data_IF_898765429151
#
_entry.id   IF_898765429151
#
_cell.length_a   1.000
_cell.length_b   1.000
_cell.length_c   1.000
_cell.angle_alpha   90.00
_cell.angle_beta   90.00
_cell.angle_gamma   90.00
#
_symmetry.space_group_name_H-M   'P 1'
#
loop_
_entity.id
_entity.type
_entity.pdbx_description
1 polymer ?
#
# COMPACT_ATOMS: atom_id res chain seq x y z
N UNK A 1 5.95 -28.61 19.31
CA UNK A 1 6.96 -28.16 18.17
C UNK A 1 7.94 -27.56 18.31
N UNK A 2 9.16 -28.63 18.03
CA UNK A 2 10.33 -28.17 18.41
C UNK A 2 11.29 -27.16 17.09
N UNK A 3 11.58 -25.93 17.44
CA UNK A 3 12.50 -25.50 17.22
C UNK A 3 13.47 -26.19 17.48
N UNK A 4 14.37 -26.59 16.71
CA UNK A 4 15.45 -27.01 16.65
C UNK A 4 16.54 -26.36 15.92
N UNK A 5 17.40 -24.94 16.54
CA UNK A 5 18.12 -24.08 15.70
C UNK A 5 19.48 -24.68 16.11
N UNK A 6 20.02 -25.42 15.53
CA UNK A 6 21.46 -25.42 15.56
C UNK A 6 22.27 -24.41 15.55
N UNK A 7 22.77 -23.92 15.54
CA UNK A 7 23.52 -23.05 15.50
C UNK A 7 24.52 -23.36 14.74
N UNK A 8 24.10 -22.65 13.21
CA UNK A 8 24.54 -22.30 11.99
C UNK A 8 25.00 -21.08 11.61
N UNK A 9 25.77 -20.39 12.16
CA UNK A 9 25.90 -19.27 11.27
C UNK A 9 26.33 -18.93 10.16
N UNK A 10 25.73 -19.29 9.05
CA UNK A 10 25.84 -19.23 7.72
C UNK A 10 25.68 -17.81 7.07
N UNK A 11 26.18 -17.50 5.88
CA UNK A 11 26.15 -15.81 5.98
C UNK A 11 24.65 -15.93 4.68
N UNK A 12 23.42 -15.98 5.42
CA UNK A 12 22.55 -15.93 4.61
C UNK A 12 20.99 -15.89 4.72
N UNK A 13 21.35 -15.15 6.49
CA UNK A 13 19.94 -14.76 7.37
C UNK A 13 19.55 -13.15 7.16
N UNK A 14 18.62 -12.78 6.14
CA UNK A 14 18.22 -11.50 6.52
C UNK A 14 16.97 -11.24 6.81
N UNK A 15 16.59 -10.59 8.25
CA UNK A 15 15.54 -10.94 8.88
C UNK A 15 15.00 -9.54 8.46
N UNK A 16 13.45 -9.65 8.02
CA UNK A 16 12.96 -9.03 7.44
C UNK A 16 11.15 -9.20 7.62
N UNK A 17 10.82 -8.44 8.08
CA UNK A 17 8.71 -8.61 8.22
C UNK A 17 8.55 -8.04 7.34
N UNK A 18 7.56 -8.29 6.44
CA UNK A 18 6.59 -8.30 4.97
C UNK A 18 5.40 -7.62 5.90
N UNK A 19 5.04 -6.49 6.07
CA UNK A 19 3.66 -5.90 6.19
C UNK A 19 2.84 -5.32 4.89
N UNK A 20 1.81 -5.24 5.17
CA UNK A 20 1.08 -4.73 3.71
C UNK A 20 1.01 -2.60 4.25
N UNK A 21 1.57 -2.56 5.16
CA UNK A 21 1.53 -1.32 5.77
C UNK A 21 2.61 -1.17 6.51
N UNK A 22 2.89 0.28 6.96
CA UNK A 22 4.08 0.54 8.10
C UNK A 22 3.66 -0.25 9.94
N UNK A 23 4.50 -0.42 10.20
CA UNK A 23 4.15 -0.87 11.63
C UNK A 23 3.89 -0.32 12.71
N UNK A 24 3.40 -0.31 14.05
CA UNK A 24 3.04 0.71 14.74
C UNK A 24 4.38 0.92 15.57
N UNK A 25 4.39 1.97 16.69
CA UNK A 25 5.61 2.24 17.21
C UNK A 25 6.02 1.12 18.01
N UNK A 26 5.05 0.20 18.68
CA UNK A 26 5.08 -0.33 19.67
C UNK A 26 5.59 -1.55 19.11
N UNK A 27 5.17 -2.30 17.96
CA UNK A 27 5.73 -2.95 16.98
C UNK A 27 7.16 -3.28 16.43
N UNK A 28 7.69 -2.07 15.94
CA UNK A 28 8.71 -1.47 15.36
C UNK A 28 9.79 -1.39 16.17
N UNK A 29 9.70 -0.52 17.65
CA UNK A 29 10.46 -0.58 18.94
C UNK A 29 10.96 -1.74 19.37
N UNK A 30 10.11 -2.47 19.39
CA UNK A 30 10.28 -4.02 20.24
C UNK A 30 10.74 -5.13 19.19
N UNK A 31 10.72 -5.01 17.58
CA UNK A 31 11.95 -5.74 16.92
C UNK A 31 13.07 -4.97 16.83
N UNK A 32 13.10 -3.37 16.72
CA UNK A 32 14.33 -2.93 16.46
C UNK A 32 14.75 -3.42 17.85
N UNK A 33 14.54 -3.49 18.93
CA UNK A 33 15.24 -4.19 20.30
C UNK A 33 15.47 -5.73 20.67
N UNK A 34 13.92 -6.33 20.01
CA UNK A 34 14.45 -8.08 19.81
C UNK A 34 15.69 -8.15 19.55
N UNK A 35 16.38 -7.54 17.65
CA UNK A 35 17.00 -7.85 17.26
C UNK A 35 17.06 -8.67 16.11
N UNK A 36 17.57 -9.16 15.18
CA UNK A 36 16.92 -9.60 14.10
C UNK A 36 16.09 -9.20 13.45
N UNK A 37 15.33 -8.76 13.01
CA UNK A 37 14.06 -8.32 12.22
C UNK A 37 14.03 -6.95 11.86
N UNK A 38 13.78 -6.68 10.43
CA UNK A 38 13.82 -5.03 9.93
C UNK A 38 12.04 -5.61 9.85
N UNK A 39 11.81 -3.91 9.45
CA UNK A 39 9.90 -3.92 9.38
C UNK A 39 10.46 -2.88 8.03
N UNK A 40 8.94 -3.00 7.28
CA UNK A 40 9.03 -1.36 5.74
C UNK A 40 9.32 -0.04 6.72
N UNK A 41 9.34 0.10 7.96
CA UNK A 41 8.96 1.13 8.72
C UNK A 41 7.94 1.54 9.96
N UNK A 42 8.05 2.71 10.28
CA UNK A 42 7.16 2.78 11.12
C UNK A 42 6.39 4.59 11.28
N UNK A 43 4.59 3.80 11.44
CA UNK A 43 4.25 5.00 11.41
C UNK A 43 3.79 5.89 12.80
N UNK A 44 4.22 5.66 13.49
CA UNK A 44 4.76 6.64 15.10
C UNK A 44 3.48 6.31 15.85
N UNK A 45 2.36 5.45 15.90
CA UNK A 45 1.51 5.47 16.60
C UNK A 45 1.82 4.65 17.32
N UNK A 46 1.08 4.80 18.90
CA UNK A 46 1.17 3.91 19.97
C UNK A 46 -0.60 3.44 20.11
N UNK A 47 -0.73 1.96 20.05
CA UNK A 47 -1.89 1.00 19.41
C UNK A 47 -2.26 0.84 21.27
N UNK A 48 -3.34 0.46 21.33
CA UNK A 48 -3.89 -0.58 23.00
C UNK A 48 -4.99 -1.54 22.49
N UNK A 49 -4.75 -2.89 22.79
CA UNK A 49 -4.13 -3.80 23.89
C UNK A 49 -3.01 -3.70 22.68
N UNK A 50 -1.36 -4.07 23.35
CA UNK A 50 -0.56 -4.82 22.82
C UNK A 50 0.21 -5.74 23.65
N UNK A 51 0.04 -7.41 23.03
CA UNK A 51 0.47 -8.36 23.89
C UNK A 51 1.66 -8.97 23.68
N UNK A 52 2.27 -9.50 24.31
CA UNK A 52 3.77 -10.40 24.04
C UNK A 52 2.89 -11.82 24.72
N UNK A 53 3.52 -13.10 22.98
CA UNK A 53 3.01 -14.31 23.07
C UNK A 53 2.91 -14.64 24.22
N UNK A 54 2.72 -15.89 25.02
CA UNK A 54 2.57 -16.70 26.25
C UNK A 54 3.87 -17.45 25.98
N UNK A 55 5.09 -17.45 26.83
CA UNK A 55 6.06 -18.02 26.74
C UNK A 55 6.35 -18.95 28.01
N UNK A 56 5.58 -19.71 27.60
CA UNK A 56 5.63 -20.90 28.72
C UNK A 56 6.22 -21.85 27.57
N UNK A 57 6.15 -21.69 25.95
CA UNK A 57 7.36 -22.86 25.44
C UNK A 57 8.12 -22.54 24.54
N UNK A 58 8.67 -21.45 25.36
CA UNK A 58 9.94 -20.26 25.07
C UNK A 58 11.22 -21.21 26.06
N UNK A 59 12.52 -21.05 25.21
CA UNK A 59 13.38 -21.20 25.92
C UNK A 59 14.17 -20.14 26.69
N UNK A 60 14.77 -20.22 28.24
CA UNK A 60 15.80 -19.55 28.59
C UNK A 60 16.28 -18.31 27.77
N UNK A 61 16.92 -18.64 26.50
CA UNK A 61 17.71 -17.31 26.62
C UNK A 61 16.68 -16.91 25.26
N UNK A 62 15.35 -17.19 24.63
CA UNK A 62 14.36 -16.35 24.40
C UNK A 62 13.52 -15.66 25.58
N UNK A 63 13.09 -16.19 26.44
CA UNK A 63 12.37 -15.61 27.11
C UNK A 63 13.35 -14.13 27.98
N UNK A 64 14.64 -14.04 27.56
CA UNK A 64 15.64 -13.44 28.29
C UNK A 64 15.32 -12.09 27.37
N UNK A 65 15.87 -12.84 25.96
CA UNK A 65 15.81 -11.09 24.99
C UNK A 65 14.40 -11.01 25.21
N UNK A 66 13.25 -11.40 24.92
CA UNK A 66 11.99 -10.85 24.84
C UNK A 66 11.76 -9.93 26.18
N UNK A 67 12.38 -10.15 27.22
CA UNK A 67 12.17 -9.18 28.23
C UNK A 67 13.12 -8.32 28.24
N UNK A 68 14.31 -8.49 27.80
CA UNK A 68 15.56 -7.30 27.45
C UNK A 68 14.55 -6.32 26.53
N UNK A 69 14.02 -6.70 25.60
CA UNK A 69 13.36 -5.76 24.40
C UNK A 69 11.94 -5.56 25.07
N UNK A 70 11.10 -6.42 25.81
CA UNK A 70 10.14 -5.07 26.19
C UNK A 70 10.91 -4.33 27.29
N UNK A 71 11.78 -4.30 27.79
CA UNK A 71 12.01 -3.04 29.25
C UNK A 71 12.39 -1.91 28.55
N UNK A 72 13.71 -2.38 26.94
CA UNK A 72 13.92 -1.27 25.90
C UNK A 72 12.45 -1.07 25.30
N UNK A 73 11.22 -1.13 25.20
CA UNK A 73 10.04 -0.64 24.64
C UNK A 73 9.73 0.16 25.78
N UNK A 74 9.96 -0.41 26.71
CA UNK A 74 9.08 0.77 27.93
C UNK A 74 9.72 1.73 28.62
N UNK A 75 11.06 1.95 28.16
CA UNK A 75 12.37 3.18 28.11
C UNK A 75 11.99 4.28 27.17
N UNK A 76 11.75 3.22 26.09
CA UNK A 76 11.60 4.76 24.59
C UNK A 76 10.06 5.00 24.45
N UNK A 77 9.15 3.87 25.33
CA UNK A 77 7.68 4.75 25.16
C UNK A 77 8.00 5.88 26.37
N UNK A 78 8.04 5.73 27.67
CA UNK A 78 8.62 7.18 28.55
C UNK A 78 9.26 7.98 27.97
N UNK A 79 10.40 7.70 27.41
CA UNK A 79 11.45 8.74 26.68
C UNK A 79 10.40 9.50 25.94
N UNK A 80 9.85 8.91 25.07
CA UNK A 80 8.73 9.93 24.10
C UNK A 80 7.44 10.30 24.56
N UNK A 81 7.13 9.88 26.00
CA UNK A 81 6.13 10.70 26.75
C UNK A 81 6.84 11.91 27.43
N UNK A 82 7.56 11.78 28.04
CA UNK A 82 8.48 12.43 28.64
C UNK A 82 9.09 13.87 28.42
N UNK A 83 9.50 13.76 26.38
CA UNK A 83 9.99 14.56 25.84
C UNK A 83 9.15 15.66 25.72
N UNK A 84 9.47 16.95 25.96
CA UNK A 84 8.73 18.33 25.14
C UNK A 84 8.43 18.36 23.89
N UNK A 85 6.79 18.60 23.76
CA UNK A 85 6.08 18.80 21.88
C UNK A 85 7.18 19.80 21.44
N UNK A 86 8.12 19.60 20.83
CA UNK A 86 8.45 20.46 19.93
C UNK A 86 8.76 20.59 18.83
N UNK A 87 7.55 21.07 18.22
CA UNK A 87 7.23 21.03 17.05
C UNK A 87 5.76 19.90 16.71
N UNK A 88 5.33 20.13 15.16
CA UNK A 88 4.20 19.34 14.83
C UNK A 88 5.09 17.97 14.73
N UNK A 89 4.80 17.05 15.38
CA UNK A 89 4.89 15.37 15.49
C UNK A 89 4.23 14.85 13.82
N UNK A 90 5.13 14.74 12.78
CA UNK A 90 4.62 13.81 11.57
C UNK A 90 3.97 12.45 12.03
N UNK A 91 2.76 12.07 12.02
CA UNK A 91 2.36 10.97 12.11
C UNK A 91 1.86 10.40 10.62
N UNK A 92 2.60 9.27 10.59
CA UNK A 92 2.17 8.19 9.22
C UNK A 92 0.38 7.56 9.33
N UNK A 93 0.05 7.77 8.43
CA UNK A 93 -1.54 7.26 8.44
C UNK A 93 -1.86 5.61 8.89
N UNK A 94 -2.58 5.16 9.62
CA UNK A 94 -2.88 3.94 9.49
C UNK A 94 -4.52 4.09 9.76
N UNK A 95 -5.01 2.61 9.41
CA UNK A 95 -6.78 2.34 9.07
C UNK A 95 -6.52 1.76 10.59
N UNK A 96 -7.60 2.47 11.58
CA UNK A 96 -8.62 1.98 12.32
C UNK A 96 -8.53 3.46 13.71
N UNK A 97 -10.18 3.34 14.16
CA UNK A 97 -10.74 4.26 14.97
C UNK A 97 -10.35 4.06 16.52
N UNK A 98 -10.25 4.92 17.44
CA UNK A 98 -10.53 4.22 18.61
C UNK A 98 -10.26 5.13 19.40
N UNK A 99 -11.00 5.81 20.52
CA UNK A 99 -10.97 6.14 21.74
C UNK A 99 -9.68 6.72 22.90
N UNK A 100 -10.61 8.15 23.63
CA UNK A 100 -9.41 8.73 24.54
C UNK A 100 -9.44 8.09 25.67
N UNK A 101 -8.08 8.83 26.91
CA UNK A 101 -8.07 8.52 28.01
C UNK A 101 -7.17 10.18 28.56
N UNK A 102 -8.36 10.67 29.28
CA UNK A 102 -7.83 11.61 30.18
C UNK A 102 -7.14 11.69 31.64
N UNK A 103 -6.35 12.78 32.24
CA UNK A 103 -6.16 13.23 33.73
C UNK A 103 -5.56 14.03 33.67
N UNK A 104 -6.04 14.62 34.82
CA UNK A 104 -6.18 16.81 35.09
C UNK A 104 -4.75 17.17 36.18
N UNK A 105 -4.97 18.06 36.83
CA UNK A 105 -4.80 18.33 37.85
C UNK A 105 -4.73 19.73 38.05
N UNK A 106 -5.43 21.07 39.00
CA UNK A 106 -6.16 22.26 39.45
C UNK A 106 -4.68 23.28 39.98
N UNK A 107 -4.92 24.45 39.79
CA UNK A 107 -5.49 25.36 40.92
C UNK A 107 -5.25 26.73 40.21
N UNK A 108 -6.70 27.08 40.78
CA UNK A 108 -7.36 28.89 41.12
C UNK A 108 -6.55 30.23 40.84
N UNK A 109 -8.12 30.93 40.76
CA UNK A 109 -8.34 32.19 41.20
C UNK A 109 -8.57 33.52 40.51
N UNK A 110 -7.14 33.94 39.64
CA UNK A 110 -7.40 34.69 38.59
C UNK A 110 -8.50 34.41 37.09
N UNK A 111 -9.48 33.89 37.15
CA UNK A 111 -9.80 32.81 36.32
C UNK A 111 -10.91 33.20 35.70
N UNK A 112 -12.13 33.31 36.44
CA UNK A 112 -13.53 33.56 35.88
C UNK A 112 -13.93 33.77 34.51
N UNK A 113 -13.48 35.29 34.42
CA UNK A 113 -13.47 35.92 32.98
C UNK A 113 -12.26 35.07 31.95
N UNK A 114 -11.40 34.88 31.96
CA UNK A 114 -10.16 34.36 31.55
C UNK A 114 -10.84 33.14 30.86
N UNK A 115 -10.80 32.46 32.02
CA UNK A 115 -11.46 30.97 31.73
C UNK A 115 -13.18 30.67 30.90
N UNK A 116 -13.79 31.68 31.16
CA UNK A 116 -14.80 31.61 30.81
C UNK A 116 -14.44 32.33 28.93
N UNK A 117 -13.48 33.11 28.51
CA UNK A 117 -13.12 32.98 27.21
C UNK A 117 -12.18 32.22 26.87
N UNK A 118 -11.11 31.42 27.82
CA UNK A 118 -10.60 29.78 27.39
C UNK A 118 -11.35 29.04 27.68
N UNK A 119 -12.87 29.01 27.75
CA UNK A 119 -13.57 28.25 27.88
C UNK A 119 -14.54 28.27 26.40
N UNK A 120 -14.55 29.31 26.05
CA UNK A 120 -15.17 29.34 24.65
C UNK A 120 -14.17 29.24 23.82
N UNK A 121 -13.18 29.92 24.21
CA UNK A 121 -12.41 28.60 22.87
C UNK A 121 -11.41 27.65 22.91
N UNK A 122 -11.58 26.87 24.07
CA UNK A 122 -11.51 25.35 24.58
C UNK A 122 -13.02 24.54 24.09
N UNK A 123 -14.23 25.64 23.93
CA UNK A 123 -15.49 24.75 23.30
C UNK A 123 -15.53 24.93 21.95
N UNK A 124 -15.17 26.29 21.39
CA UNK A 124 -14.76 26.37 19.60
C UNK A 124 -13.86 24.97 19.32
N UNK A 125 -12.37 24.90 19.94
CA UNK A 125 -11.87 24.29 19.50
C UNK A 125 -11.83 22.50 19.53
N UNK A 126 -12.68 22.45 20.94
CA UNK A 126 -13.55 21.21 21.19
C UNK A 126 -14.41 20.93 20.20
N UNK A 127 -15.24 21.95 19.78
CA UNK A 127 -16.29 21.62 18.91
C UNK A 127 -15.38 21.21 17.29
N UNK A 128 -14.38 21.90 17.19
CA UNK A 128 -13.82 21.94 16.03
C UNK A 128 -12.67 20.48 16.07
N UNK A 129 -12.35 19.99 16.98
CA UNK A 129 -12.16 18.93 17.26
C UNK A 129 -12.77 17.50 17.84
N UNK A 130 -14.70 17.64 18.10
CA UNK A 130 -15.35 17.09 18.49
C UNK A 130 -15.95 16.95 17.03
N UNK A 131 -16.07 17.10 16.10
CA UNK A 131 -16.32 17.06 14.44
C UNK A 131 -15.72 15.45 14.22
N UNK A 132 -16.32 15.03 14.12
CA UNK A 132 -15.63 13.62 13.45
C UNK A 132 -14.65 13.93 12.20
N UNK A 133 -13.52 13.71 12.14
CA UNK A 133 -12.45 13.95 11.16
C UNK A 133 -13.22 13.29 9.94
N UNK A 134 -13.41 14.00 8.46
CA UNK A 134 -14.30 13.48 7.76
C UNK A 134 -12.85 13.07 6.30
N UNK A 135 -13.43 12.13 5.23
CA UNK A 135 -12.41 12.04 4.64
C UNK A 135 -11.78 13.60 3.64
N UNK A 136 -12.80 14.42 3.73
CA UNK A 136 -12.34 16.31 3.58
C UNK A 136 -10.76 16.59 4.03
N UNK A 137 -11.47 15.95 5.64
CA UNK A 137 -10.12 16.50 6.32
C UNK A 137 -8.33 16.04 6.07
N UNK A 138 -8.62 14.72 5.40
CA UNK A 138 -7.47 13.86 5.42
C UNK A 138 -7.48 14.34 3.94
N UNK A 139 -8.42 14.72 2.94
CA UNK A 139 -7.87 15.43 1.55
C UNK A 139 -6.98 16.59 1.77
N UNK A 140 -7.78 17.65 2.77
CA UNK A 140 -7.12 18.89 3.11
C UNK A 140 -5.82 19.01 3.28
N UNK A 141 -5.07 17.48 4.07
CA UNK A 141 -3.95 17.74 4.69
C UNK A 141 -3.54 16.81 4.00
N UNK A 142 -3.48 16.44 2.47
CA UNK A 142 -2.83 15.75 1.64
C UNK A 142 -2.29 16.82 0.50
N UNK A 143 -3.35 17.89 0.49
CA UNK A 143 -3.15 19.17 0.15
C UNK A 143 -2.07 20.06 0.17
N UNK A 144 -2.22 20.26 1.46
CA UNK A 144 -0.99 20.95 2.34
C UNK A 144 0.11 20.34 2.03
N UNK A 145 0.04 19.24 1.91
CA UNK A 145 1.38 18.58 2.20
C UNK A 145 1.77 17.98 0.91
N UNK A 146 1.52 18.61 -0.13
CA UNK A 146 1.85 18.33 -1.39
C UNK A 146 2.15 17.09 -2.16
N UNK A 147 1.41 15.81 -1.38
CA UNK A 147 1.24 14.32 -1.27
C UNK A 147 0.00 13.63 -1.99
N UNK A 148 -0.22 12.92 -2.39
CA UNK A 148 -1.22 12.26 -3.27
C UNK A 148 -1.63 11.38 -2.32
N UNK A 149 -3.10 11.72 -1.89
CA UNK A 149 -3.82 10.80 -1.05
C UNK A 149 -3.61 9.15 -0.83
N UNK A 150 -3.59 8.39 -0.38
CA UNK A 150 -3.53 7.32 0.14
C UNK A 150 -4.95 6.49 0.84
N UNK A 151 -5.86 7.02 1.33
CA UNK A 151 -6.92 6.96 2.49
C UNK A 151 -7.71 6.32 1.90
N UNK A 152 -8.44 5.86 1.66
CA UNK A 152 -9.49 4.66 1.01
C UNK A 152 -10.56 5.95 0.79
N UNK A 153 -10.89 6.01 2.13
CA UNK A 153 -12.33 7.05 2.34
C UNK A 153 -12.13 8.27 1.20
N UNK A 154 -10.48 8.88 1.37
CA UNK A 154 -10.46 10.01 0.20
C UNK A 154 -10.60 10.01 -0.74
N UNK A 155 -9.79 8.48 -1.15
CA UNK A 155 -9.74 7.81 -2.70
C UNK A 155 -11.44 7.66 -2.90
N UNK A 156 -12.17 7.53 -2.56
CA UNK A 156 -13.64 6.81 -2.67
C UNK A 156 -14.16 7.85 -2.83
N UNK A 157 -14.37 9.01 -2.00
CA UNK A 157 -15.12 9.99 -1.76
C UNK A 157 -14.96 11.40 -2.50
N UNK A 158 -13.32 11.44 -2.95
CA UNK A 158 -13.51 12.61 -3.80
C UNK A 158 -12.90 12.06 -5.72
N UNK A 159 -13.17 10.72 -5.53
CA UNK A 159 -13.14 10.37 -7.06
C UNK A 159 -11.71 10.13 -7.35
N UNK A 160 -10.61 9.77 -6.89
CA UNK A 160 -9.54 9.35 -7.02
C UNK A 160 -9.71 7.47 -7.40
N UNK A 161 -10.66 6.53 -6.87
CA UNK A 161 -11.17 5.49 -7.22
C UNK A 161 -11.06 5.36 -8.83
N UNK A 162 -11.51 6.67 -9.30
CA UNK A 162 -12.05 6.25 -11.01
C UNK A 162 -10.83 6.87 -11.82
N UNK A 163 -9.95 7.32 -11.00
CA UNK A 163 -8.95 7.13 -12.18
C UNK A 163 -7.39 6.41 -11.39
N UNK A 164 -6.91 5.68 -13.09
CA UNK A 164 -6.71 4.55 -12.26
C UNK A 164 -4.95 4.90 -12.99
N UNK A 165 -4.62 5.94 -14.12
CA UNK A 165 -3.26 5.95 -14.63
C UNK A 165 -2.52 7.03 -13.76
N UNK A 166 -1.54 6.61 -13.12
CA UNK A 166 -0.56 7.93 -12.39
C UNK A 166 -1.06 9.42 -12.41
N UNK A 167 -0.66 9.13 -14.03
CA UNK A 167 -0.82 11.04 -14.80
C UNK A 167 -2.67 11.47 -14.53
N UNK A 168 -3.40 10.57 -14.44
CA UNK A 168 -4.67 11.00 -13.92
C UNK A 168 -4.76 11.42 -12.20
N UNK A 169 -4.14 10.51 -11.84
CA UNK A 169 -3.99 10.92 -10.03
C UNK A 169 -3.83 12.46 -9.79
N UNK A 170 -2.51 12.54 -10.84
CA UNK A 170 -1.81 13.47 -10.47
C UNK A 170 -2.78 15.16 -11.11
N UNK A 171 -3.48 14.51 -11.87
CA UNK A 171 -4.52 15.42 -12.51
C UNK A 171 -5.46 15.80 -11.73
N UNK A 172 -6.30 14.87 -11.08
CA UNK A 172 -7.07 15.03 -10.34
C UNK A 172 -6.48 15.74 -9.09
N UNK A 173 -5.33 15.29 -8.19
CA UNK A 173 -4.98 15.94 -7.31
C UNK A 173 -4.49 17.89 -7.77
N UNK A 174 -4.41 17.49 -8.43
CA UNK A 174 -3.73 19.33 -9.13
C UNK A 174 -4.89 19.94 -9.20
N UNK A 175 -6.32 19.18 -9.39
CA UNK A 175 -7.60 19.99 -9.30
C UNK A 175 -8.11 20.59 -8.15
N UNK A 176 -7.84 19.44 -7.47
CA UNK A 176 -7.65 20.02 -5.75
C UNK A 176 -7.16 20.79 -5.17
N UNK A 177 -6.26 21.15 -5.58
CA UNK A 177 -5.06 22.10 -5.04
C UNK A 177 -5.16 23.88 -5.52
N UNK A 178 -5.74 23.47 -6.74
CA UNK A 178 -6.22 24.43 -7.22
C UNK A 178 -7.61 24.85 -6.67
N UNK A 179 -8.30 24.14 -6.21
CA UNK A 179 -9.50 24.52 -5.10
C UNK A 179 -9.00 25.01 -4.00
N UNK A 180 -7.76 24.26 -3.30
CA UNK A 180 -7.07 25.07 -1.78
C UNK A 180 -6.77 26.01 -2.18
N UNK A 181 -5.90 26.54 -3.20
CA UNK A 181 -5.15 27.60 -3.55
C UNK A 181 -6.06 28.98 -3.70
N UNK A 182 -7.31 28.90 -4.65
CA UNK A 182 -8.21 29.78 -5.26
C UNK A 182 -9.91 29.78 -4.40
N UNK A 183 -10.23 28.67 -3.72
CA UNK A 183 -11.50 28.12 -3.42
C UNK A 183 -11.89 29.41 -2.36
N UNK A 184 -11.19 30.19 -1.41
CA UNK A 184 -11.61 30.65 -0.06
C UNK A 184 -12.37 29.44 0.75
N UNK A 185 -12.01 28.30 0.49
CA UNK A 185 -12.61 27.44 1.59
C UNK A 185 -12.17 26.92 2.38
N UNK A 186 -12.52 26.14 3.06
CA UNK A 186 -12.21 25.13 4.55
C UNK A 186 -12.19 23.72 4.09
N UNK A 187 -11.60 22.68 4.86
CA UNK A 187 -12.63 20.96 4.38
C UNK A 187 -13.47 21.06 5.36
N UNK A 188 -14.16 21.97 6.08
CA UNK A 188 -15.70 21.27 6.67
C UNK A 188 -16.62 21.72 4.73
N UNK A 189 -16.51 23.20 4.57
CA UNK A 189 -16.81 23.70 3.12
C UNK A 189 -16.70 21.96 2.59
N UNK A 190 -15.59 21.38 1.93
CA UNK A 190 -15.85 20.24 0.93
C UNK A 190 -15.90 19.31 1.36
N UNK A 191 -16.26 18.85 2.66
CA UNK A 191 -17.12 17.81 3.39
C UNK A 191 -18.68 17.99 2.96
N UNK A 192 -19.46 19.65 3.06
CA UNK A 192 -20.16 19.67 3.07
C UNK A 192 -21.14 19.81 1.55
N UNK A 193 -20.21 20.09 0.80
CA UNK A 193 -19.91 20.00 -0.43
C UNK A 193 -20.19 18.97 -1.23
N UNK A 194 -18.95 17.45 -0.55
CA UNK A 194 -19.51 16.20 -1.08
C UNK A 194 -21.06 15.68 -0.40
N UNK A 195 -21.44 15.80 0.77
CA UNK A 195 -22.84 15.12 1.59
C UNK A 195 -23.69 15.79 1.10
N UNK A 196 -23.68 16.90 0.39
CA UNK A 196 -25.07 17.18 -0.62
C UNK A 196 -24.86 17.34 -2.18
N UNK A 197 -24.05 16.02 -2.65
CA UNK A 197 -23.47 15.97 -4.17
C UNK A 197 -23.66 17.06 -5.34
N UNK A 198 -23.07 18.40 -4.32
CA UNK A 198 -23.11 19.63 -4.85
C UNK A 198 -21.72 20.02 -5.62
N UNK A 199 -20.17 19.13 -5.34
CA UNK A 199 -19.37 19.08 -5.78
C UNK A 199 -19.06 19.71 -7.07
N UNK A 200 -19.86 19.00 -8.15
CA UNK A 200 -19.14 19.15 -9.48
C UNK A 200 -19.26 20.84 -9.51
N UNK A 201 -20.60 21.07 -9.02
CA UNK A 201 -21.15 22.74 -9.51
C UNK A 201 -20.38 23.57 -8.60
N UNK A 202 -19.77 23.21 -7.69
CA UNK A 202 -18.78 24.39 -6.42
C UNK A 202 -17.50 24.01 -7.55
N UNK A 203 -17.09 23.12 -7.57
CA UNK A 203 -15.90 22.82 -8.47
C UNK A 203 -15.71 24.23 -9.84
N UNK A 204 -16.78 24.19 -10.54
CA UNK A 204 -17.00 24.68 -11.64
C UNK A 204 -16.92 26.12 -11.06
N UNK A 205 -17.73 26.44 -10.17
CA UNK A 205 -18.30 27.94 -9.64
C UNK A 205 -16.94 28.90 -9.03
N UNK A 206 -15.77 27.72 -8.60
CA UNK A 206 -14.57 28.11 -8.17
C UNK A 206 -13.63 28.50 -9.67
N UNK A 207 -13.63 27.38 -10.49
CA UNK A 207 -12.78 27.58 -11.65
C UNK A 207 -13.54 28.69 -12.56
N UNK A 208 -14.63 28.34 -12.78
CA UNK A 208 -14.90 29.62 -13.51
C UNK A 208 -14.99 31.34 -13.10
N UNK A 209 -14.55 31.16 -12.06
CA UNK A 209 -14.66 32.93 -11.74
C UNK A 209 -12.73 33.02 -11.98
N UNK A 210 -11.93 32.10 -12.40
CA UNK A 210 -10.72 32.34 -12.58
C UNK A 210 -10.63 32.64 -14.42
N UNK A 211 -9.70 33.52 -14.61
CA UNK A 211 -9.86 33.85 -16.08
C UNK A 211 -8.97 32.67 -16.75
N UNK A 212 -9.69 32.32 -18.32
CA UNK A 212 -9.74 31.52 -18.78
C UNK A 212 -7.61 31.39 -19.14
N UNK A 213 -7.11 32.20 -19.36
CA UNK A 213 -5.33 31.60 -19.61
C UNK A 213 -5.14 31.29 -18.21
N UNK A 214 -5.26 31.19 -17.30
CA UNK A 214 -4.79 31.21 -15.87
C UNK A 214 -5.81 30.23 -15.13
N UNK A 215 -6.91 29.44 -15.71
CA UNK A 215 -7.24 28.29 -14.98
C UNK A 215 -5.91 26.76 -14.65
N UNK A 216 -5.16 26.63 -15.97
CA UNK A 216 -4.31 25.91 -15.65
C UNK A 216 -5.07 24.95 -16.36
N UNK A 217 -4.41 23.85 -16.68
CA UNK A 217 -4.67 22.58 -17.41
C UNK A 217 -5.57 21.65 -16.43
N UNK A 218 -5.93 21.42 -15.24
CA UNK A 218 -6.11 20.60 -14.83
C UNK A 218 -8.04 20.33 -14.51
N UNK A 219 -8.25 21.29 -14.87
CA UNK A 219 -10.02 22.05 -14.72
C UNK A 219 -10.35 21.02 -16.34
N UNK A 220 -9.74 22.26 -17.04
CA UNK A 220 -10.41 21.32 -18.68
C UNK A 220 -10.44 19.57 -18.53
N UNK A 221 -8.90 19.23 -18.14
CA UNK A 221 -8.80 17.66 -18.22
C UNK A 221 -10.07 16.97 -17.39
N UNK A 222 -10.33 17.38 -16.43
CA UNK A 222 -11.67 17.10 -14.82
C UNK A 222 -12.93 17.03 -16.30
N UNK A 223 -13.22 18.41 -16.55
CA UNK A 223 -14.47 18.49 -17.47
C UNK A 223 -14.66 17.60 -18.72
N UNK A 224 -13.45 17.04 -19.25
CA UNK A 224 -13.41 15.90 -19.95
C UNK A 224 -13.75 14.98 -19.24
N UNK A 225 -13.12 14.57 -18.33
CA UNK A 225 -13.42 13.05 -17.19
C UNK A 225 -14.46 13.57 -16.51
N UNK A 226 -15.40 14.07 -16.75
CA UNK A 226 -16.46 14.11 -15.22
C UNK A 226 -17.36 13.24 -15.46
N UNK A 227 -17.92 12.26 -16.42
CA UNK A 227 -18.74 11.17 -16.61
C UNK A 227 -18.57 10.03 -15.85
N UNK A 228 -16.95 9.92 -15.62
CA UNK A 228 -16.47 8.76 -14.67
C UNK A 228 -16.48 9.11 -13.40
N UNK A 229 -16.12 10.92 -13.14
CA UNK A 229 -16.26 10.93 -11.49
C UNK A 229 -17.13 11.45 -10.83
N UNK A 230 -18.41 11.60 -11.42
CA UNK A 230 -19.79 12.00 -10.78
C UNK A 230 -20.81 10.96 -9.80
N UNK A 231 -19.83 9.99 -9.83
CA UNK A 231 -20.51 8.80 -9.20
C UNK A 231 -19.67 8.09 -8.06
N UNK A 232 -19.93 8.32 -6.46
CA UNK A 232 -19.51 7.32 -5.53
C UNK A 232 -19.56 6.23 -6.00
N UNK A 233 -18.52 5.38 -6.81
CA UNK A 233 -19.08 3.74 -6.80
C UNK A 233 -18.69 3.42 -5.64
N UNK A 234 -19.63 2.24 -5.39
CA UNK A 234 -19.19 1.42 -3.72
C UNK A 234 -18.14 0.83 -4.45
N UNK A 235 -17.35 0.40 -3.25
CA UNK A 235 -16.40 0.02 -3.06
C UNK A 235 -16.21 -1.85 -4.08
N UNK A 236 -17.35 -2.50 -4.19
CA UNK A 236 -17.34 -3.33 -4.80
C UNK A 236 -17.90 -3.14 -6.35
N UNK A 237 -18.68 -1.98 -6.29
CA UNK A 237 -19.06 -1.92 -7.62
C UNK A 237 -17.50 -1.25 -8.65
N UNK A 238 -16.47 -0.43 -7.84
CA UNK A 238 -15.27 -0.33 -8.10
C UNK A 238 -14.08 -1.08 -8.53
N UNK A 239 -14.49 -2.01 -7.47
CA UNK A 239 -13.66 -3.48 -7.17
C UNK A 239 -14.16 -4.11 -8.41
N UNK A 240 -15.36 -4.41 -8.95
CA UNK A 240 -15.67 -5.04 -10.29
C UNK A 240 -15.54 -4.41 -12.02
N UNK A 241 -15.63 -2.87 -11.97
CA UNK A 241 -15.28 -1.88 -12.81
C UNK A 241 -13.85 -1.86 -13.02
N UNK A 242 -13.19 -2.05 -12.06
CA UNK A 242 -11.66 -1.99 -11.72
C UNK A 242 -11.07 -3.43 -12.39
N UNK A 243 -11.73 -4.22 -12.11
CA UNK A 243 -10.82 -5.99 -12.77
C UNK A 243 -11.41 -6.25 -13.95
N UNK A 244 -12.72 -5.76 -14.13
CA UNK A 244 -12.87 -5.41 -15.76
C UNK A 244 -12.12 -4.73 -16.61
N UNK A 245 -11.68 -3.24 -16.11
CA UNK A 245 -10.84 -2.69 -16.58
C UNK A 245 -9.65 -2.78 -16.82
N UNK A 246 -8.99 -4.00 -16.17
CA UNK A 246 -7.74 -4.27 -16.11
C UNK A 246 -7.34 -5.57 -16.62
N UNK A 247 -8.65 -6.27 -17.44
CA UNK A 247 -8.83 -7.42 -17.65
C UNK A 247 -8.32 -6.79 -19.44
N UNK A 248 -9.41 -6.27 -19.07
CA UNK A 248 -10.30 -5.60 -21.10
C UNK A 248 -8.61 -4.80 -21.78
N UNK A 249 -7.80 -4.09 -21.29
CA UNK A 249 -6.30 -3.92 -21.99
C UNK A 249 -5.96 -5.53 -22.13
N UNK A 250 -5.60 -6.33 -20.99
CA UNK A 250 -4.80 -7.41 -21.00
C UNK A 250 -5.38 -8.42 -22.15
N UNK A 251 -6.63 -8.17 -22.23
CA UNK A 251 -7.36 -9.36 -23.27
C UNK A 251 -6.61 -9.40 -24.65
N UNK A 252 -6.48 -7.85 -25.35
CA UNK A 252 -5.75 -7.77 -26.22
C UNK A 252 -4.48 -8.98 -26.64
N UNK A 253 -3.70 -9.35 -25.76
CA UNK A 253 -2.12 -9.81 -25.73
C UNK A 253 -2.29 -11.26 -25.41
N UNK A 254 -3.97 -11.86 -25.80
CA UNK A 254 -4.38 -13.51 -25.55
C UNK A 254 -4.92 -13.56 -26.98
N UNK A 255 -4.82 -14.77 -26.92
CA UNK A 255 -4.99 -15.24 -28.54
C UNK A 255 -6.54 -15.77 -28.79
N UNK A 256 -7.18 -14.75 -29.93
CA UNK A 256 -8.68 -14.56 -29.72
C UNK A 256 -9.19 -15.63 -29.22
N UNK A 257 -8.77 -16.97 -29.15
CA UNK A 257 -9.76 -17.91 -29.00
C UNK A 257 -10.06 -17.80 -27.03
N UNK A 258 -9.17 -17.15 -26.66
CA UNK A 258 -9.35 -17.02 -25.31
C UNK A 258 -9.86 -14.81 -24.93
N UNK A 259 -10.21 -14.66 -25.55
CA UNK A 259 -10.30 -13.16 -25.24
C UNK A 259 -11.67 -13.06 -24.53
N UNK A 260 -12.40 -13.81 -24.73
CA UNK A 260 -13.95 -13.77 -24.02
C UNK A 260 -13.81 -15.05 -22.79
N UNK A 261 -12.73 -15.95 -22.52
CA UNK A 261 -12.76 -16.68 -21.42
C UNK A 261 -12.67 -15.54 -20.13
N UNK A 262 -13.44 -16.15 -19.15
CA UNK A 262 -13.00 -15.73 -17.56
C UNK A 262 -11.60 -16.04 -17.06
N UNK A 263 -10.78 -15.08 -16.73
CA UNK A 263 -9.29 -15.21 -15.93
C UNK A 263 -9.22 -16.34 -15.40
N UNK A 264 -9.86 -16.88 -15.12
CA UNK A 264 -10.13 -18.17 -14.06
C UNK A 264 -9.93 -19.38 -14.81
N UNK A 265 -10.70 -19.36 -16.19
CA UNK A 265 -10.52 -20.23 -17.19
C UNK A 265 -9.80 -20.37 -17.88
N UNK A 266 -8.74 -19.47 -17.93
CA UNK A 266 -7.41 -19.57 -18.67
C UNK A 266 -6.65 -20.79 -18.22
N UNK A 267 -6.29 -21.92 -19.38
CA UNK A 267 -5.78 -22.88 -18.94
C UNK A 267 -4.29 -22.72 -19.97
N UNK A 268 -3.29 -23.19 -19.78
CA UNK A 268 -2.40 -23.60 -18.34
C UNK A 268 -2.64 -22.93 -17.41
N UNK A 269 -2.61 -23.41 -16.27
CA UNK A 269 -2.21 -22.18 -14.72
C UNK A 269 -0.67 -21.12 -14.81
N UNK A 270 0.19 -21.23 -15.16
CA UNK A 270 0.57 -20.77 -16.23
C UNK A 270 0.74 -19.35 -16.88
N UNK A 271 -0.24 -19.40 -17.58
CA UNK A 271 -1.07 -18.69 -18.71
C UNK A 271 -2.21 -17.76 -17.87
N UNK A 272 -2.80 -18.50 -17.07
CA UNK A 272 -3.61 -17.60 -16.10
C UNK A 272 -2.95 -16.80 -15.28
N UNK A 273 -1.87 -17.00 -14.64
CA UNK A 273 -0.97 -16.58 -13.74
C UNK A 273 -0.19 -15.03 -14.18
N UNK A 274 0.42 -15.62 -15.69
CA UNK A 274 0.68 -14.26 -16.16
C UNK A 274 0.13 -13.46 -17.12
N UNK A 275 -1.68 -13.87 -16.87
CA UNK A 275 -2.33 -12.69 -17.59
C UNK A 275 -2.96 -12.09 -16.47
N UNK A 276 -3.19 -12.75 -15.23
CA UNK A 276 -3.41 -11.15 -14.43
C UNK A 276 -1.78 -10.38 -14.12
N UNK A 277 -0.90 -11.40 -13.88
CA UNK A 277 0.36 -10.15 -13.79
C UNK A 277 0.23 -8.96 -14.42
N UNK A 278 0.07 -9.55 -16.11
CA UNK A 278 0.06 -8.12 -17.30
C UNK A 278 -1.00 -7.77 -16.90
N UNK A 279 -2.14 -8.06 -16.53
CA UNK A 279 -3.19 -7.07 -16.36
C UNK A 279 -3.04 -5.60 -15.06
N UNK A 280 -2.09 -6.16 -13.97
CA UNK A 280 -2.05 -5.17 -13.19
C UNK A 280 -0.35 -4.38 -13.85
N UNK A 281 0.68 -4.74 -14.73
CA UNK A 281 1.48 -4.16 -14.79
C UNK A 281 0.87 -3.07 -15.70
N UNK A 282 0.82 -3.40 -16.14
CA UNK A 282 -0.43 -2.21 -17.83
C UNK A 282 -0.98 -1.17 -17.21
N UNK A 283 -0.74 -1.27 -16.12
CA UNK A 283 -1.15 0.14 -15.33
C UNK A 283 -0.61 0.66 -14.20
N UNK A 284 0.84 -0.29 -14.09
CA UNK A 284 1.72 0.07 -13.12
C UNK A 284 1.83 -0.09 -11.92
N UNK A 285 0.86 -0.97 -11.57
CA UNK A 285 0.41 -1.78 -10.26
C UNK A 285 1.45 -2.89 -9.94
N UNK A 286 1.24 -2.78 -8.86
CA UNK A 286 2.16 -3.86 -8.08
C UNK A 286 1.17 -4.73 -7.65
N UNK A 287 1.48 -6.21 -7.81
CA UNK A 287 0.58 -7.32 -7.10
C UNK A 287 0.31 -7.07 -5.42
N UNK A 288 -0.92 -7.27 -5.01
CA UNK A 288 -1.20 -7.34 -3.50
C UNK A 288 0.05 -8.60 -3.28
N UNK A 289 0.95 -7.97 -1.94
CA UNK A 289 1.41 -9.38 -1.39
C UNK A 289 0.62 -10.25 -0.27
N UNK A 290 -0.62 -10.19 -0.02
CA UNK A 290 -1.56 -11.00 0.12
C UNK A 290 -2.20 -11.73 -1.11
N UNK A 291 -2.10 -11.60 -2.21
CA UNK A 291 -1.82 -12.56 -3.34
C UNK A 291 -0.99 -13.25 -3.78
N UNK A 292 -1.25 -14.40 -4.24
CA UNK A 292 -0.38 -15.71 -4.63
C UNK A 292 0.49 -15.02 -5.81
N UNK A 293 0.08 -13.71 -6.47
CA UNK A 293 0.68 -13.58 -7.88
C UNK A 293 2.20 -12.75 -7.82
N UNK A 294 2.21 -11.93 -5.84
CA UNK A 294 3.02 -11.61 -5.68
C UNK A 294 4.05 -11.93 -5.28
N UNK A 295 3.98 -13.92 -5.14
CA UNK A 295 5.07 -14.68 -4.63
C UNK A 295 4.99 -14.99 -6.09
N UNK A 296 4.59 -15.67 -7.21
CA UNK A 296 4.34 -16.28 -8.31
C UNK A 296 5.33 -15.36 -9.01
N UNK A 297 5.72 -14.03 -9.60
CA UNK A 297 6.32 -13.53 -10.20
C UNK A 297 7.28 -12.35 -9.04
N UNK A 298 8.04 -13.07 -7.88
CA UNK A 298 8.91 -13.12 -7.29
C UNK A 298 8.85 -11.63 -6.48
N UNK A 299 8.20 -11.07 -6.71
CA UNK A 299 7.90 -9.81 -5.84
C UNK A 299 8.19 -9.66 -4.23
N UNK A 300 8.16 -10.74 -4.03
CA UNK A 300 8.50 -11.45 -2.44
C UNK A 300 9.93 -11.46 -2.12
N UNK A 301 11.09 -10.96 -3.40
CA UNK A 301 11.96 -10.99 -3.25
C UNK A 301 12.66 -9.42 -3.01
N UNK A 302 11.80 -8.24 -3.32
CA UNK A 302 11.74 -7.50 -3.10
C UNK A 302 11.87 -6.73 -2.19
N UNK A 303 12.81 -5.61 -1.29
CA UNK A 303 13.44 -5.48 0.02
C UNK A 303 12.03 -4.23 0.25
N UNK A 304 11.99 -3.25 -0.63
CA UNK A 304 10.97 -2.32 -0.40
C UNK A 304 10.24 -1.59 -1.99
N UNK A 305 9.48 -0.68 -1.99
CA UNK A 305 8.18 -0.62 -2.60
C UNK A 305 9.26 0.19 -3.64
N UNK A 306 10.46 0.82 -3.80
CA UNK A 306 11.28 0.97 -5.11
C UNK A 306 11.70 -0.20 -6.31
N UNK A 307 12.13 -1.26 -4.97
CA UNK A 307 12.25 -2.55 -6.14
C UNK A 307 11.37 -3.44 -6.75
N UNK A 308 10.38 -3.33 -5.90
CA UNK A 308 8.99 -3.53 -6.70
C UNK A 308 8.34 -2.98 -7.71
N UNK A 309 8.55 -1.48 -8.18
CA UNK A 309 8.32 -0.89 -9.03
C UNK A 309 8.87 -0.72 -10.39
N UNK A 310 10.21 -1.36 -9.56
CA UNK A 310 11.90 -1.52 -10.75
C UNK A 310 11.56 -2.59 -11.25
N UNK A 311 11.22 -4.01 -10.50
CA UNK A 311 10.59 -5.21 -11.00
C UNK A 311 9.33 -5.13 -11.99
N UNK A 312 7.88 -4.42 -11.68
CA UNK A 312 6.95 -3.78 -12.54
C UNK A 312 7.49 -3.66 -14.04
N UNK A 313 8.60 -2.14 -13.82
CA UNK A 313 8.74 -1.47 -15.34
C UNK A 313 9.72 -2.76 -16.05
N UNK A 314 9.95 -3.63 -15.53
CA UNK A 314 11.25 -4.36 -16.16
C UNK A 314 10.31 -5.87 -16.75
N UNK A 315 9.09 -6.36 -15.82
CA UNK A 315 7.68 -6.68 -16.82
C UNK A 315 7.11 -6.27 -17.41
N UNK A 316 7.07 -4.97 -17.72
CA UNK A 316 6.07 -3.98 -18.88
C UNK A 316 7.56 -3.75 -19.70
N UNK A 317 8.60 -3.72 -19.69
CA UNK A 317 9.54 -3.56 -20.83
C UNK A 317 9.81 -4.98 -21.50
N UNK A 318 9.63 -5.88 -20.85
CA UNK A 318 9.60 -7.11 -21.62
C UNK A 318 8.62 -7.44 -22.52
N UNK A 319 7.37 -7.31 -22.16
CA UNK A 319 5.60 -7.96 -22.20
C UNK A 319 4.99 -6.66 -23.37
N UNK A 320 5.35 -5.68 -23.14
CA UNK A 320 4.57 -4.60 -23.84
C UNK A 320 5.26 -3.58 -24.52
N UNK A 321 4.49 -3.27 -26.10
CA UNK A 321 5.33 -2.79 -27.08
C UNK A 321 5.63 -1.38 -26.49
N UNK A 322 6.54 -0.19 -27.23
CA UNK A 322 6.99 1.08 -27.07
C UNK A 322 6.11 1.61 -27.35
N UNK A 323 5.06 2.56 -26.47
CA UNK A 323 3.91 3.36 -27.03
C UNK A 323 4.97 4.79 -27.33
N UNK A 324 5.82 4.99 -27.35
CA UNK A 324 6.71 6.24 -27.33
C UNK A 324 6.85 7.43 -26.56
N UNK A 325 6.09 6.74 -25.43
CA UNK A 325 6.22 7.34 -24.18
C UNK A 325 7.58 7.38 -23.10
N UNK A 326 7.91 8.87 -22.46
CA UNK A 326 8.78 8.94 -21.95
C UNK A 326 9.23 7.82 -21.06
N UNK A 327 8.92 7.00 -20.58
CA UNK A 327 9.61 5.44 -19.97
C UNK A 327 10.19 4.74 -20.59
N UNK A 328 9.70 4.62 -21.90
CA UNK A 328 10.04 3.39 -23.07
C UNK A 328 11.14 4.13 -23.80
N UNK A 329 11.35 5.74 -23.88
CA UNK A 329 12.06 6.59 -24.15
C UNK A 329 13.80 6.63 -23.35
N UNK A 330 13.07 6.91 -22.21
CA UNK A 330 14.03 6.76 -20.92
C UNK A 330 14.99 5.21 -20.85
N UNK A 331 13.97 4.24 -20.50
CA UNK A 331 14.55 2.63 -20.77
C UNK A 331 15.17 1.94 -22.04
N UNK A 332 14.76 2.48 -23.18
CA UNK A 332 15.59 2.20 -24.56
C UNK A 332 17.29 3.03 -25.09
N UNK A 333 16.66 3.93 -24.23
CA UNK A 333 18.01 4.57 -24.91
C UNK A 333 19.44 3.57 -24.11
N UNK A 334 19.19 2.97 -23.03
CA UNK A 334 20.07 2.69 -22.12
C UNK A 334 20.33 0.57 -22.89
N UNK A 335 19.41 0.45 -23.96
CA UNK A 335 19.20 -1.20 -24.27
C UNK A 335 19.31 -0.91 -25.76
N UNK A 336 20.07 -2.53 -26.20
CA UNK A 336 19.64 -2.66 -27.52
C UNK A 336 18.04 -2.61 -27.88
N UNK A 337 17.82 -1.92 -29.39
CA UNK A 337 16.32 -2.21 -29.81
C UNK A 337 16.19 -3.56 -29.76
N UNK A 338 15.72 -4.41 -28.55
CA UNK A 338 15.25 -5.96 -28.46
C UNK A 338 13.51 -5.73 -28.68
N UNK A 339 12.83 -6.66 -29.59
CA UNK A 339 11.72 -6.85 -29.65
C UNK A 339 11.01 -7.20 -28.62
N UNK A 340 10.24 -6.56 -27.96
CA UNK A 340 9.14 -7.07 -26.96
C UNK A 340 8.51 -8.75 -27.18
N UNK A 341 9.27 -9.59 -25.94
CA UNK A 341 8.64 -11.02 -25.87
C UNK A 341 7.20 -11.08 -26.25
N UNK A 342 6.38 -11.58 -27.00
CA UNK A 342 5.17 -12.05 -27.12
C UNK A 342 4.54 -12.75 -25.56
N UNK A 343 2.89 -12.56 -24.98
CA UNK A 343 2.34 -13.23 -23.95
C UNK A 343 2.67 -14.46 -23.95
N UNK A 344 2.44 -15.18 -25.43
CA UNK A 344 2.73 -16.66 -25.52
C UNK A 344 3.92 -17.17 -24.99
N UNK A 345 5.25 -16.61 -25.83
CA UNK A 345 6.69 -16.69 -25.08
C UNK A 345 6.88 -16.37 -23.77
N UNK A 346 6.41 -15.22 -23.18
CA UNK A 346 6.52 -15.54 -21.78
C UNK A 346 5.89 -16.27 -20.81
N UNK A 347 4.61 -16.70 -21.30
CA UNK A 347 3.65 -18.03 -20.07
C UNK A 347 4.71 -19.27 -19.81
N UNK A 348 5.01 -19.19 -21.98
CA UNK A 348 5.56 -20.79 -21.73
C UNK A 348 6.71 -21.22 -21.04
N UNK A 349 7.94 -19.83 -21.22
CA UNK A 349 9.05 -19.99 -20.54
C UNK A 349 9.18 -19.73 -19.15
N UNK A 350 8.10 -19.15 -18.36
CA UNK A 350 7.64 -19.16 -17.10
C UNK A 350 7.10 -20.23 -16.03
N UNK A 351 6.16 -21.35 -17.36
CA UNK A 351 6.11 -22.63 -17.61
C UNK A 351 7.58 -23.39 -17.17
N UNK A 352 8.08 -23.33 -18.06
CA UNK A 352 9.03 -24.52 -18.44
C UNK A 352 10.46 -23.60 -16.96
N UNK A 353 9.97 -22.73 -16.15
CA UNK A 353 10.92 -22.35 -15.60
C UNK A 353 12.59 -21.54 -15.74
N UNK A 354 11.88 -20.85 -17.21
CA UNK A 354 13.44 -20.42 -17.55
C UNK A 354 13.19 -18.70 -18.10
N UNK A 355 12.49 -17.94 -17.25
CA UNK A 355 12.09 -16.93 -17.18
C UNK A 355 13.13 -15.89 -17.39
N UNK A 356 14.46 -16.31 -16.63
CA UNK A 356 15.43 -15.45 -16.45
C UNK A 356 16.22 -15.56 -18.22
N UNK A 357 16.45 -16.45 -19.16
CA UNK A 357 16.41 -16.53 -20.21
C UNK A 357 15.99 -15.61 -20.88
N UNK A 358 14.84 -15.59 -20.80
CA UNK A 358 14.06 -14.79 -22.03
C UNK A 358 14.31 -12.92 -21.10
N UNK A 359 14.56 -12.97 -19.81
CA UNK A 359 15.04 -11.16 -19.10
C UNK A 359 16.23 -11.01 -19.87
N UNK A 360 17.10 -12.00 -19.82
CA UNK A 360 18.27 -12.17 -20.38
C UNK A 360 19.12 -11.55 -21.86
N UNK A 361 18.29 -12.30 -22.89
CA UNK A 361 18.13 -12.50 -24.30
C UNK A 361 17.15 -10.89 -24.60
N UNK A 362 16.75 -10.33 -23.56
CA UNK A 362 15.94 -8.77 -23.91
C UNK A 362 16.81 -7.51 -23.50
N UNK A 363 18.11 -7.96 -22.84
CA UNK A 363 18.60 -6.98 -22.14
C UNK A 363 18.64 -6.18 -20.89
N UNK A 364 17.96 -7.19 -19.99
CA UNK A 364 17.50 -7.51 -18.62
C UNK A 364 18.24 -7.58 -17.58
N UNK A 365 18.99 -8.13 -17.57
CA UNK A 365 20.57 -8.84 -16.76
C UNK A 365 20.75 -7.80 -15.97
N UNK A 366 20.74 -6.65 -15.26
CA UNK A 366 21.03 -5.55 -14.78
C UNK A 366 20.04 -5.91 -13.98
N UNK A 367 18.63 -6.53 -13.75
CA UNK A 367 17.94 -6.85 -12.76
C UNK A 367 18.02 -7.95 -11.53
N UNK A 368 19.48 -8.84 -12.29
CA UNK A 368 19.89 -9.64 -11.35
C UNK A 368 20.71 -8.44 -10.28
N UNK A 369 21.48 -7.25 -11.04
CA UNK A 369 22.42 -6.89 -9.90
C UNK A 369 21.89 -5.81 -9.41
N UNK A 370 20.27 -5.80 -9.31
CA UNK A 370 19.61 -4.71 -8.77
C UNK A 370 18.76 -5.43 -7.57
N UNK A 371 18.37 -6.77 -8.18
CA UNK A 371 17.23 -7.30 -6.97
C UNK A 371 18.58 -9.19 -6.74
N UNK A 372 18.79 -8.80 -5.68
CA UNK A 372 20.04 -9.98 -5.64
C UNK A 372 19.36 -11.33 -5.34
N UNK A 373 18.27 -11.39 -4.93
CA UNK A 373 17.14 -12.73 -4.48
C UNK A 373 16.19 -13.04 -5.82
N UNK A 374 16.49 -12.19 -6.79
CA UNK A 374 15.03 -12.84 -7.84
C UNK A 374 15.89 -13.93 -9.05
N UNK A 375 16.93 -13.93 -9.09
CA UNK A 375 17.70 -14.64 -9.60
C UNK A 375 17.64 -16.20 -9.03
N UNK A 376 17.58 -16.95 -8.05
CA UNK A 376 17.47 -17.86 -6.76
C UNK A 376 15.71 -18.07 -7.22
N UNK A 377 15.13 -17.58 -6.95
CA UNK A 377 13.76 -17.36 -6.80
C UNK A 377 13.01 -18.07 -8.12
N UNK A 378 13.16 -17.33 -9.66
CA UNK A 378 13.11 -17.55 -10.71
C UNK A 378 13.51 -19.15 -11.14
N UNK A 379 15.09 -19.42 -10.85
CA UNK A 379 15.73 -20.28 -11.24
C UNK A 379 14.70 -21.60 -11.06
N UNK A 380 14.01 -21.50 -9.81
CA UNK A 380 12.81 -22.69 -9.54
C UNK A 380 11.42 -22.81 -10.82
N UNK A 381 11.06 -23.83 -11.08
CA UNK A 381 10.30 -23.56 -12.25
C UNK A 381 8.69 -23.54 -11.06
N UNK A 382 7.69 -22.89 -11.68
CA UNK A 382 7.03 -22.91 -11.15
C UNK A 382 5.83 -24.32 -10.32
N UNK A 383 6.04 -25.05 -10.78
CA UNK A 383 5.86 -26.26 -10.54
C UNK A 383 6.16 -27.12 -8.86
N UNK A 384 7.49 -26.46 -9.08
CA UNK A 384 8.61 -26.80 -7.82
C UNK A 384 8.23 -25.91 -6.70
N UNK A 385 9.05 -26.54 -4.95
CA UNK A 385 8.83 -26.14 -3.94
C UNK A 385 9.84 -24.51 -4.11
N UNK A 386 9.50 -23.16 -4.42
CA UNK A 386 9.78 -22.13 -4.51
C UNK A 386 10.95 -22.01 -3.28
N UNK A 387 11.98 -21.44 -3.67
CA UNK A 387 13.05 -21.09 -2.30
C UNK A 387 12.18 -20.13 -0.86
N UNK A 388 12.56 -20.68 0.00
CA UNK A 388 11.78 -19.50 0.90
C UNK A 388 12.69 -18.36 1.37
N UNK A 389 12.07 -17.73 0.50
CA UNK A 389 12.87 -16.00 0.55
C UNK A 389 13.63 -15.97 1.75
N UNK A 390 13.02 -16.14 2.69
CA UNK A 390 12.87 -15.14 3.87
C UNK A 390 12.91 -16.44 5.22
N UNK A 391 13.20 -17.71 5.04
CA UNK A 391 12.92 -18.62 5.98
C UNK A 391 11.53 -18.55 7.02
N UNK A 392 10.30 -17.99 6.60
CA UNK A 392 9.08 -18.40 6.80
C UNK A 392 8.59 -19.20 6.56
N UNK A 393 8.39 -20.49 7.33
CA UNK A 393 7.61 -21.43 7.50
C UNK A 393 6.47 -21.42 6.91
N UNK A 394 5.94 -21.28 5.35
CA UNK A 394 4.63 -21.75 5.58
C UNK A 394 3.93 -22.35 5.82
N UNK A 395 2.59 -22.11 6.30
CA UNK A 395 1.88 -23.34 7.00
C UNK A 395 0.96 -23.67 5.89
N UNK A 396 1.08 -24.60 5.57
CA UNK A 396 0.38 -25.40 4.54
C UNK A 396 -0.79 -25.56 4.88
N UNK A 397 -1.77 -25.06 4.41
CA UNK A 397 -3.54 -25.82 4.89
C UNK A 397 -3.39 -26.89 3.76
N UNK A 398 -3.43 -27.17 5.23
CA UNK A 398 -4.11 -29.47 5.10
C UNK A 398 -5.77 -29.36 4.74
N UNK A 399 -5.37 -30.11 3.25
CA UNK A 399 -6.67 -30.76 2.96
C UNK A 399 -7.47 -31.43 3.89
N UNK A 400 -8.67 -30.96 4.43
CA UNK A 400 -9.43 -31.71 5.43
C UNK A 400 -9.48 -33.38 5.17
N UNK A 401 -8.87 -33.64 6.21
CA UNK A 401 -9.20 -34.88 6.80
C UNK A 401 -10.52 -35.41 7.43
N UNK A 402 -11.38 -35.30 7.79
CA UNK A 402 -12.36 -35.43 8.29
C UNK A 402 -11.87 -36.29 9.62
N UNK A 403 -11.62 -35.92 10.75
CA UNK A 403 -12.28 -36.40 12.29
C UNK A 403 -12.34 -35.79 13.43
N UNK A 404 -13.61 -35.76 14.07
CA UNK A 404 -14.06 -35.01 14.56
C UNK A 404 -13.16 -35.85 16.02
N UNK A 405 -12.84 -34.87 17.14
CA UNK A 405 -12.93 -34.84 18.86
C UNK A 405 -11.95 -33.54 19.22
N UNK A 406 -13.76 -32.67 19.84
CA UNK A 406 -13.10 -31.64 21.01
C UNK A 406 -12.47 -30.84 21.15
N UNK A 407 -13.18 -29.50 21.79
CA UNK A 407 -12.37 -28.41 22.24
C UNK A 407 -12.26 -26.93 21.66
N UNK A 408 -12.74 -25.69 21.91
CA UNK A 408 -13.60 -24.65 21.41
C UNK A 408 -12.22 -23.83 21.02
N UNK A 409 -12.51 -24.12 19.38
CA UNK A 409 -11.12 -23.11 18.91
C UNK A 409 -11.24 -21.34 18.72
N UNK A 410 -10.68 -20.77 20.37
CA UNK A 410 -10.46 -19.50 19.80
C UNK A 410 -9.83 -18.80 18.84
N UNK A 411 -10.37 -18.86 18.07
CA UNK A 411 -9.57 -17.95 16.21
C UNK A 411 -8.55 -17.30 16.72
N UNK A 412 -7.40 -17.30 16.56
CA UNK A 412 -6.20 -16.41 16.54
C UNK A 412 -6.56 -15.73 15.11
N UNK A 413 -7.20 -14.75 15.24
CA UNK A 413 -7.20 -13.77 13.66
C UNK A 413 -5.67 -13.31 14.05
N UNK A 414 -4.80 -13.01 13.16
CA UNK A 414 -3.49 -12.27 12.46
C UNK A 414 -4.38 -11.22 12.17
N UNK A 415 -5.10 -10.26 12.21
CA UNK A 415 -5.10 -9.04 11.62
C UNK A 415 -4.07 -8.35 11.27
N UNK A 416 -3.27 -8.66 10.32
CA UNK A 416 -2.38 -7.27 10.03
C UNK A 416 -3.37 -6.31 9.27
#
# INVERSE_FOLDING_TARGET
MHLNTSNTSGPGLLPYIGCSKLCCFMCHAFIQSYGHFNTQGCHGRLFKPWTIPNMELLLPEQVKRISEAVISLHKEIVKKLVTPVGGKVRLERTSVFGGISLIGTQHDEVSARRAQIDHLIVKAEQNRVARQLTSADYLWRSLVGDTIPVDGDVLQDFGFNNVFDASDRYNLFGLYNGIHLFGDITSSDLHEWRVKRAMAEKIKEIYYRIPESQRGQYFPWWLKNLHRLQGPTTKEEVEGSLAQTFFDKAKLYLDPRDRNMHPSELKPEAKRDSFLLLSHILYRFTPNPSAMLYHTFAFVTCRNSAEESQLVDKYLLLLVPSDGSFFYTFHNERRSLTHTASFAAFWKVYEAGTLLLLIDSHDLQNLRTRLPHLESFLSVPPSGPHPSVWALKTIPREHGSNNASAYPGNHLRLRL
#
